data_IF_331520986809
#
_entry.id   IF_331520986809
#
_cell.length_a   1.000
_cell.length_b   1.000
_cell.length_c   1.000
_cell.angle_alpha   90.00
_cell.angle_beta   90.00
_cell.angle_gamma   90.00
#
_symmetry.space_group_name_H-M   'P 1'
#
loop_
_entity.id
_entity.type
_entity.pdbx_description
1 polymer ?
#
# COMPACT_ATOMS: atom_id res chain seq x y z
N UNK A 1 7.53 -5.27 8.47
CA UNK A 1 8.27 -4.65 9.47
C UNK A 1 9.88 -3.30 8.80
N UNK A 2 9.77 -2.63 9.11
CA UNK A 2 11.16 -1.37 8.52
C UNK A 2 12.53 -1.67 9.42
N UNK A 3 13.36 -1.85 8.36
CA UNK A 3 14.45 -2.05 8.77
C UNK A 3 15.39 -0.02 9.66
N UNK A 4 16.19 -0.38 10.40
CA UNK A 4 16.68 1.23 10.67
C UNK A 4 16.98 2.11 9.69
N UNK A 5 17.54 1.63 8.23
CA UNK A 5 17.75 2.15 7.22
C UNK A 5 16.74 2.72 6.33
N UNK A 6 16.02 1.85 6.25
CA UNK A 6 14.08 2.23 5.69
C UNK A 6 13.40 3.62 6.36
N UNK A 7 13.46 3.04 8.02
CA UNK A 7 12.76 4.23 9.05
C UNK A 7 13.53 5.99 8.80
N UNK A 8 15.21 5.59 8.75
CA UNK A 8 15.84 6.70 8.27
C UNK A 8 15.54 7.31 7.77
N UNK A 9 15.38 6.79 6.62
CA UNK A 9 15.47 7.10 4.89
C UNK A 9 13.79 7.60 4.58
N UNK A 10 12.76 7.20 5.03
CA UNK A 10 11.08 7.82 5.19
C UNK A 10 11.03 9.24 5.86
N UNK A 11 11.87 9.05 7.27
CA UNK A 11 11.45 10.31 8.24
C UNK A 11 12.45 11.26 7.73
N UNK A 12 13.75 11.28 6.91
CA UNK A 12 14.47 12.40 5.79
C UNK A 12 13.46 13.21 5.04
N UNK A 13 13.01 12.10 4.19
CA UNK A 13 12.09 12.32 3.00
C UNK A 13 10.59 12.91 3.48
N UNK A 14 10.25 12.37 4.18
CA UNK A 14 8.64 13.10 5.44
C UNK A 14 8.17 14.52 4.74
N UNK A 15 9.10 15.17 4.86
CA UNK A 15 8.96 16.91 5.10
C UNK A 15 8.49 17.25 3.61
N UNK A 16 9.50 16.17 2.79
CA UNK A 16 9.21 16.62 1.34
C UNK A 16 7.22 16.28 0.74
N UNK A 17 7.09 15.23 1.43
CA UNK A 17 5.54 14.82 1.08
C UNK A 17 4.67 15.74 1.11
N UNK A 18 3.54 15.82 0.18
CA UNK A 18 2.52 16.97 -0.39
C UNK A 18 1.59 15.70 -0.87
N UNK A 19 0.13 16.63 -0.88
CA UNK A 19 -1.06 16.31 -2.23
C UNK A 19 -0.54 15.37 -3.21
N UNK A 20 0.40 16.00 -3.86
CA UNK A 20 1.30 14.91 -5.55
C UNK A 20 2.84 14.61 -4.61
N UNK A 21 2.72 14.24 -3.97
CA UNK A 21 4.02 13.10 -3.53
C UNK A 21 4.02 12.59 -2.31
N UNK A 22 3.84 11.14 -1.93
CA UNK A 22 3.16 10.24 -0.53
C UNK A 22 3.57 9.49 -0.67
N UNK A 23 3.77 8.36 0.39
CA UNK A 23 4.23 7.41 0.50
C UNK A 23 3.40 6.26 0.07
N UNK A 24 3.48 5.13 -0.09
CA UNK A 24 2.95 4.21 -0.66
C UNK A 24 3.32 2.66 -0.72
N UNK A 25 2.75 1.38 -1.29
CA UNK A 25 3.39 0.54 -1.36
C UNK A 25 3.71 -0.66 -0.16
N UNK A 26 4.26 -2.07 -0.37
CA UNK A 26 4.21 -2.47 0.97
C UNK A 26 4.84 -2.51 2.15
N UNK A 27 6.14 -1.62 2.10
CA UNK A 27 6.62 -0.90 3.27
C UNK A 27 5.50 0.07 4.41
N UNK A 28 4.93 0.79 3.56
CA UNK A 28 3.55 1.67 4.78
C UNK A 28 2.22 1.03 5.13
N UNK A 29 1.93 0.00 4.13
CA UNK A 29 0.99 -0.99 4.58
C UNK A 29 1.29 -2.53 5.91
N UNK A 30 2.78 -2.63 5.58
CA UNK A 30 2.91 -3.84 6.96
C UNK A 30 3.84 -3.41 7.88
N UNK A 31 4.01 -1.89 7.71
CA UNK A 31 4.98 -1.24 8.97
C UNK A 31 4.92 -2.24 10.10
N UNK A 32 4.22 -2.66 10.94
CA UNK A 32 4.20 -2.95 12.07
C UNK A 32 3.78 -4.84 12.09
N UNK A 33 4.06 -5.49 10.38
CA UNK A 33 3.97 -6.73 10.71
C UNK A 33 5.38 -7.72 10.54
N UNK A 34 5.45 -8.93 10.43
CA UNK A 34 7.16 -9.56 10.31
C UNK A 34 7.20 -9.45 8.55
N UNK A 35 6.39 -9.19 7.38
CA UNK A 35 6.60 -8.79 6.36
C UNK A 35 8.27 -8.11 6.03
N UNK A 36 9.21 -8.70 5.66
CA UNK A 36 10.22 -7.85 4.93
C UNK A 36 9.90 -7.17 3.78
N UNK A 37 10.21 -5.48 3.76
CA UNK A 37 10.07 -4.95 1.98
C UNK A 37 11.37 -4.69 2.00
N UNK A 38 11.39 -4.38 0.59
CA UNK A 38 13.26 -4.17 -0.46
C UNK A 38 13.12 -2.93 -0.04
N UNK A 39 11.93 -2.43 -0.35
CA UNK A 39 11.58 -1.18 -1.17
C UNK A 39 10.82 -0.03 -0.75
N UNK A 40 11.35 0.96 -0.57
CA UNK A 40 10.25 2.38 -0.14
C UNK A 40 9.75 2.60 -1.32
N UNK A 41 8.56 2.97 -1.37
CA UNK A 41 7.61 3.31 -2.68
C UNK A 41 6.88 5.00 -2.38
N UNK A 42 7.48 5.67 -3.12
CA UNK A 42 6.44 7.25 -3.30
C UNK A 42 5.93 7.59 -4.62
N UNK A 43 4.77 8.10 -4.34
CA UNK A 43 4.10 7.85 -5.35
C UNK A 43 3.52 9.55 -6.04
N UNK A 44 3.73 9.92 -7.07
CA UNK A 44 3.42 11.33 -7.54
C UNK A 44 2.43 10.95 -8.49
N UNK A 45 1.67 11.99 -8.59
CA UNK A 45 0.17 12.30 -9.16
C UNK A 45 1.01 12.51 -10.83
N UNK A 46 1.87 12.73 -11.42
CA UNK A 46 2.39 13.06 -12.84
C UNK A 46 3.68 13.26 -12.72
N UNK A 47 3.83 12.44 -13.91
CA UNK A 47 5.34 12.41 -14.31
C UNK A 47 6.93 13.57 -14.07
N UNK A 48 5.56 14.45 -14.30
CA UNK A 48 6.87 15.86 -14.47
C UNK A 48 7.11 16.56 -13.16
N UNK A 49 6.55 15.71 -11.86
CA UNK A 49 6.48 16.09 -10.49
C UNK A 49 7.51 15.39 -10.16
N UNK A 50 8.05 14.44 -10.68
CA UNK A 50 9.09 13.58 -9.99
C UNK A 50 10.02 13.45 -9.53
N UNK A 51 10.60 14.24 -11.19
CA UNK A 51 12.15 14.64 -11.17
C UNK A 51 12.38 15.78 -9.71
N UNK A 52 11.57 16.77 -9.67
CA UNK A 52 11.69 17.35 -8.78
C UNK A 52 11.49 17.37 -7.15
N UNK A 53 10.72 15.88 -6.90
CA UNK A 53 10.32 15.46 -5.63
C UNK A 53 11.95 14.63 -5.11
N UNK A 54 12.22 14.03 -6.00
CA UNK A 54 12.84 13.01 -6.07
C UNK A 54 14.32 13.93 -6.17
N UNK A 55 14.43 15.15 -6.72
CA UNK A 55 15.76 15.67 -6.30
C UNK A 55 15.87 16.53 -5.38
N UNK A 56 14.98 16.79 -4.49
CA UNK A 56 14.91 17.28 -2.89
C UNK A 56 14.66 15.86 -2.02
N UNK A 57 14.69 14.31 -1.92
CA UNK A 57 14.74 13.53 -1.37
C UNK A 57 15.74 13.11 -1.17
N UNK A 58 16.62 13.08 -2.39
CA UNK A 58 17.95 12.50 -2.75
C UNK A 58 18.97 13.72 -2.02
N UNK A 59 18.95 14.84 -2.22
CA UNK A 59 19.85 16.02 -1.62
C UNK A 59 18.89 15.95 0.43
N UNK A 60 17.94 15.39 0.98
CA UNK A 60 17.68 15.39 2.02
C UNK A 60 18.77 14.61 2.74
N UNK A 61 18.44 12.65 1.81
CA UNK A 61 19.29 12.02 2.46
C UNK A 61 20.44 12.20 2.37
N UNK A 62 20.88 12.67 1.68
CA UNK A 62 22.83 12.85 1.33
C UNK A 62 22.96 14.18 2.26
N UNK A 63 22.28 15.31 2.70
CA UNK A 63 22.37 15.90 3.58
C UNK A 63 23.11 15.04 5.10
N UNK A 64 22.17 13.88 5.46
CA UNK A 64 22.43 13.24 6.24
C UNK A 64 23.40 12.72 6.56
N UNK A 65 24.02 11.96 5.38
CA UNK A 65 25.44 11.02 5.09
C UNK A 65 24.94 9.82 4.59
N UNK A 66 23.51 9.50 4.18
CA UNK A 66 23.75 8.70 3.06
C UNK A 66 23.67 8.44 1.91
N UNK A 67 24.80 7.36 1.46
CA UNK A 67 24.96 7.33 -0.36
C UNK A 67 23.72 7.18 -0.93
N UNK A 68 23.69 7.79 -1.91
CA UNK A 68 22.50 7.27 -2.97
C UNK A 68 23.09 7.28 -4.20
N UNK A 69 22.74 6.24 -4.67
CA UNK A 69 22.89 5.92 -6.12
C UNK A 69 21.66 5.48 -6.96
N UNK A 70 21.55 6.10 -7.65
CA UNK A 70 20.52 6.19 -8.83
C UNK A 70 20.96 4.68 -10.00
N UNK A 71 19.59 3.76 -9.84
CA UNK A 71 19.80 2.68 -10.69
C UNK A 71 18.91 2.67 -11.93
N UNK A 72 17.88 3.68 -11.99
CA UNK A 72 17.27 3.81 -13.08
C UNK A 72 16.62 5.25 -12.95
N UNK A 73 16.50 5.86 -14.10
CA UNK A 73 15.66 7.34 -14.46
C UNK A 73 15.41 7.33 -15.61
N UNK A 74 13.96 6.86 -16.04
CA UNK A 74 13.42 7.00 -16.55
C UNK A 74 11.83 7.91 -16.47
N UNK A 75 11.41 8.37 -17.84
CA UNK A 75 9.78 9.27 -17.62
C UNK A 75 8.78 8.07 -16.14
N UNK A 76 7.94 9.10 -15.83
CA UNK A 76 7.07 8.36 -14.65
C UNK A 76 8.24 7.16 -13.79
N UNK A 77 9.21 7.43 -13.63
CA UNK A 77 9.61 6.23 -12.83
C UNK A 77 11.19 6.33 -12.46
N UNK A 78 12.11 6.84 -11.41
CA UNK A 78 13.11 6.71 -10.35
C UNK A 78 13.21 5.92 -9.72
N UNK A 79 14.26 5.00 -9.59
CA UNK A 79 14.96 4.16 -8.50
C UNK A 79 16.44 4.49 -8.26
N UNK A 80 16.94 4.41 -7.03
CA UNK A 80 17.52 4.60 -6.06
C UNK A 80 18.05 3.99 -5.12
N UNK A 81 19.06 2.88 -4.99
CA UNK A 81 19.73 2.28 -3.79
C UNK A 81 20.32 3.55 -2.60
N UNK A 82 19.40 3.17 -1.69
CA UNK A 82 20.28 4.08 -0.76
C UNK A 82 21.13 3.46 0.72
N UNK A 83 22.84 3.98 0.31
CA UNK A 83 23.38 3.10 1.73
C UNK A 83 23.99 4.35 3.00
N UNK A 84 24.03 3.35 4.14
CA UNK A 84 24.22 3.83 5.35
C UNK A 84 25.58 3.97 5.70
N UNK A 85 26.48 3.99 6.69
CA UNK A 85 27.90 4.03 6.77
C UNK A 85 28.48 2.73 7.26
N UNK A 86 27.59 1.80 7.46
CA UNK A 86 27.34 0.15 7.96
C UNK A 86 27.48 -0.69 6.56
N UNK A 87 27.35 -0.14 5.20
CA UNK A 87 26.35 -0.57 3.97
C UNK A 87 25.49 -1.72 4.16
N UNK A 88 24.77 -1.24 4.59
CA UNK A 88 23.30 -1.53 4.75
C UNK A 88 22.52 -0.88 3.84
N UNK A 89 21.64 -1.30 3.04
CA UNK A 89 21.15 -0.75 1.64
C UNK A 89 19.45 -0.96 2.15
N UNK A 90 18.54 0.02 1.31
CA UNK A 90 17.20 -0.21 0.90
C UNK A 90 17.20 0.53 -0.35
N UNK A 91 16.21 0.09 -1.44
CA UNK A 91 15.48 1.07 -2.64
C UNK A 91 14.42 1.44 -2.42
N UNK A 92 14.52 2.81 -2.89
CA UNK A 92 14.01 3.93 -2.83
C UNK A 92 13.11 4.04 -4.48
N UNK A 93 12.06 3.84 -5.06
CA UNK A 93 11.37 4.15 -5.63
C UNK A 93 10.25 5.07 -5.44
N UNK A 94 10.35 6.21 -6.99
CA UNK A 94 9.56 7.05 -6.81
C UNK A 94 8.72 7.06 -8.03
N UNK A 95 7.72 6.67 -8.31
CA UNK A 95 6.96 6.08 -9.36
C UNK A 95 5.23 7.27 -9.68
N UNK A 96 4.70 7.71 -10.78
CA UNK A 96 3.99 8.01 -11.40
C UNK A 96 2.55 6.90 -11.33
N UNK A 97 1.41 7.30 -10.47
CA UNK A 97 0.23 6.15 -10.16
C UNK A 97 -1.05 7.48 -10.25
N UNK A 98 -2.21 7.13 -10.38
CA UNK A 98 -3.44 7.74 -10.75
C UNK A 98 -3.81 8.23 -9.66
N UNK A 99 -3.94 9.72 -9.02
CA UNK A 99 -4.86 9.89 -8.33
C UNK A 99 -5.95 9.48 -7.72
N UNK A 100 -6.82 8.28 -8.45
CA UNK A 100 -7.80 7.78 -8.19
C UNK A 100 -7.95 6.56 -7.03
N UNK A 101 -8.75 7.26 -5.96
CA UNK A 101 -8.24 6.52 -4.78
C UNK A 101 -9.55 6.70 -3.35
N UNK A 102 -10.29 6.07 -2.70
CA UNK A 102 -10.91 5.43 -2.18
C UNK A 102 -11.63 6.81 -0.77
N UNK A 103 -9.61 6.78 0.02
CA UNK A 103 -9.96 7.90 1.05
C UNK A 103 -8.93 8.94 0.57
N UNK A 104 -8.56 9.85 1.71
CA UNK A 104 -7.98 11.23 0.91
C UNK A 104 -6.56 10.71 1.28
N UNK A 105 -5.59 10.80 1.44
CA UNK A 105 -4.13 11.05 1.83
C UNK A 105 -4.18 11.00 3.81
N UNK A 106 -3.61 10.37 4.34
CA UNK A 106 -3.40 10.29 5.53
C UNK A 106 -1.77 10.74 5.99
N UNK A 107 -2.01 11.91 7.03
CA UNK A 107 -1.08 12.48 7.14
C UNK A 107 -0.65 11.42 8.58
N UNK A 108 0.90 11.43 8.21
CA UNK A 108 1.66 10.47 9.35
C UNK A 108 3.20 10.94 9.70
N UNK A 109 3.61 10.48 11.35
CA UNK A 109 4.63 11.11 11.24
C UNK A 109 6.44 10.63 11.48
N UNK A 110 5.66 9.55 10.52
CA UNK A 110 6.77 8.70 10.05
C UNK A 110 7.14 8.93 8.31
N UNK A 111 6.04 8.46 7.84
CA UNK A 111 6.02 8.90 6.50
C UNK A 111 5.94 10.41 5.97
N UNK A 112 5.46 10.79 6.52
CA UNK A 112 4.56 12.52 6.56
C UNK A 112 3.51 12.86 5.66
N UNK A 113 2.79 11.96 4.68
CA UNK A 113 1.75 11.56 4.05
C UNK A 113 1.74 10.32 3.42
N UNK A 114 1.24 9.97 3.47
CA UNK A 114 0.62 8.48 3.08
C UNK A 114 -0.39 7.80 2.78
N UNK A 115 -0.67 6.64 1.92
CA UNK A 115 -1.79 6.49 0.72
C UNK A 115 -2.70 5.70 2.37
N UNK A 116 -3.95 5.76 2.21
CA UNK A 116 -4.94 5.04 3.63
C UNK A 116 -4.36 3.66 3.23
N UNK A 117 -4.87 2.89 4.24
CA UNK A 117 -4.22 1.45 4.60
C UNK A 117 -5.54 0.95 3.68
N UNK A 118 -6.43 1.07 3.45
CA UNK A 118 -7.60 0.26 2.44
C UNK A 118 -7.07 0.58 0.98
N UNK A 119 -6.71 1.78 0.72
CA UNK A 119 -6.38 2.28 -0.72
C UNK A 119 -4.71 1.39 -1.48
N UNK A 120 -4.17 1.36 -0.04
CA UNK A 120 -2.53 0.31 -0.03
C UNK A 120 -2.67 -1.09 -0.33
N UNK A 121 -4.37 -1.84 0.26
CA UNK A 121 -4.51 -3.40 0.30
C UNK A 121 -5.10 -3.15 -0.44
N UNK A 122 -5.95 -2.44 -1.60
CA UNK A 122 -6.65 -2.97 -2.91
C UNK A 122 -5.51 -2.85 -4.03
N UNK A 123 -4.33 -1.92 -4.01
CA UNK A 123 -3.20 -1.66 -4.90
C UNK A 123 -2.42 -3.31 -4.59
N UNK A 124 -2.96 -3.62 -3.31
CA UNK A 124 -2.21 -5.10 -3.21
C UNK A 124 -2.80 -6.12 -4.11
N UNK A 125 -4.07 -5.87 -3.53
CA UNK A 125 -5.00 -7.05 -4.79
C UNK A 125 -4.59 -6.86 -6.07
N UNK A 126 -4.71 -6.02 -6.67
CA UNK A 126 -4.00 -5.70 -7.99
C UNK A 126 -2.79 -5.99 -8.11
N UNK A 127 -1.80 -5.64 -7.34
CA UNK A 127 -0.06 -6.42 -7.84
C UNK A 127 -0.45 -7.95 -7.53
N UNK A 128 -1.48 -8.51 -6.70
CA UNK A 128 -1.63 -10.74 -6.97
C UNK A 128 -2.03 -10.92 -7.76
N UNK A 129 -2.73 -9.98 -8.38
CA UNK A 129 -4.00 -10.35 -10.13
C UNK A 129 -3.24 -10.22 -11.06
N UNK A 130 -1.79 -9.41 -10.91
CA UNK A 130 -0.96 -9.15 -12.46
C UNK A 130 0.16 -9.55 -12.00
N UNK A 131 0.86 -9.39 -11.11
CA UNK A 131 2.19 -9.48 -10.56
C UNK A 131 2.55 -11.51 -9.73
N UNK A 132 3.14 -12.35 -10.47
CA UNK A 132 3.66 -13.13 -9.33
C UNK A 132 5.11 -13.22 -9.07
N UNK A 133 4.54 -12.05 -7.63
CA UNK A 133 5.55 -12.35 -6.66
C UNK A 133 5.37 -12.72 -5.43
N UNK A 134 6.03 -13.35 -4.84
CA UNK A 134 5.79 -14.36 -3.45
C UNK A 134 5.12 -13.38 -2.60
N UNK A 135 5.76 -12.10 -2.30
CA UNK A 135 5.52 -10.81 -1.60
C UNK A 135 3.89 -10.66 -1.22
N UNK A 136 3.12 -11.08 -2.59
CA UNK A 136 2.00 -10.73 -2.89
C UNK A 136 1.33 -11.36 -2.17
N UNK A 137 1.85 -12.64 -2.08
CA UNK A 137 1.04 -13.86 -1.75
C UNK A 137 1.08 -13.60 0.13
N UNK A 138 2.02 -13.14 0.71
CA UNK A 138 2.39 -12.65 2.00
C UNK A 138 1.34 -11.58 2.24
N UNK A 139 1.32 -10.96 1.89
CA UNK A 139 0.49 -8.75 1.71
C UNK A 139 -0.70 -9.32 1.68
N UNK A 140 -1.37 -10.96 1.00
CA UNK A 140 -2.49 -10.73 1.21
C UNK A 140 -2.88 -11.56 2.39
N UNK A 141 -2.14 -12.65 2.89
CA UNK A 141 -2.20 -13.43 4.17
C UNK A 141 -2.46 -12.58 5.39
N UNK A 142 -1.56 -11.06 5.13
CA UNK A 142 -1.59 -10.27 6.34
C UNK A 142 -2.51 -9.37 6.37
N UNK A 143 -2.92 -8.81 4.95
CA UNK A 143 -4.21 -7.99 4.94
C UNK A 143 -5.25 -8.72 5.55
N UNK A 144 -5.63 -10.01 5.36
CA UNK A 144 -6.89 -10.88 6.35
C UNK A 144 -6.53 -10.44 7.66
N UNK A 145 -5.52 -11.41 8.10
CA UNK A 145 -5.14 -11.71 9.37
C UNK A 145 -5.36 -9.98 10.31
N UNK A 146 -5.11 -9.08 9.86
CA UNK A 146 -4.49 -8.08 10.89
C UNK A 146 -5.31 -6.77 10.00
N UNK A 147 -6.28 -7.08 8.98
CA UNK A 147 -7.04 -5.51 8.79
C UNK A 147 -8.03 -5.86 8.15
N UNK A 148 -8.59 -6.83 7.16
CA UNK A 148 -9.96 -6.50 6.41
C UNK A 148 -10.03 -8.09 5.66
N UNK A 149 -11.26 -8.50 5.36
CA UNK A 149 -11.51 -9.36 4.19
C UNK A 149 -11.23 -9.18 2.78
N UNK A 150 -10.75 -10.34 1.95
CA UNK A 150 -9.77 -9.89 0.35
C UNK A 150 -11.46 -9.48 -0.48
N UNK A 151 -12.59 -10.13 -0.14
CA UNK A 151 -13.49 -9.76 -1.05
C UNK A 151 -13.80 -8.76 -1.36
N UNK A 152 -14.36 -7.58 -0.30
CA UNK A 152 -14.62 -6.10 -0.73
C UNK A 152 -13.13 -5.52 -1.21
N UNK A 153 -11.68 -5.91 -0.99
CA UNK A 153 -10.60 -5.39 -1.61
C UNK A 153 -10.70 -5.53 -3.49
N UNK A 154 -11.50 -7.26 -4.01
CA UNK A 154 -11.46 -7.43 -4.85
C UNK A 154 -12.59 -6.39 -6.27
N UNK A 155 -13.41 -6.09 -5.14
CA UNK A 155 -14.47 -5.42 -6.04
C UNK A 155 -13.62 -3.55 -6.11
N UNK A 156 -13.37 -3.02 -5.32
CA UNK A 156 -12.66 -1.89 -4.98
C UNK A 156 -11.52 -1.76 -6.43
N UNK A 157 -10.38 -2.89 -6.24
CA UNK A 157 -9.53 -3.44 -7.36
C UNK A 157 -9.85 -3.31 -8.60
N UNK A 158 -11.08 -3.55 -9.14
CA UNK A 158 -11.91 -3.40 -10.40
C UNK A 158 -12.41 -2.52 -10.42
N UNK A 159 -13.24 -1.86 -9.88
CA UNK A 159 -13.27 -0.07 -9.56
C UNK A 159 -12.32 0.36 -10.18
N UNK A 160 -11.20 0.38 -9.36
CA UNK A 160 -10.11 1.66 -9.71
C UNK A 160 -9.24 1.07 -10.74
N UNK A 161 -9.43 -0.18 -11.20
CA UNK A 161 -8.42 -0.43 -12.62
C UNK A 161 -9.46 -0.34 -14.08
N UNK A 162 -10.94 -0.55 -14.19
CA UNK A 162 -11.75 -0.59 -14.90
C UNK A 162 -11.68 -1.20 -16.27
N UNK A 163 -11.11 -2.31 -15.73
CA UNK A 163 -10.91 -2.94 -17.03
C UNK A 163 -11.19 -4.40 -16.98
N UNK A 164 -11.21 -5.25 -15.26
CA UNK A 164 -11.53 -6.19 -15.36
C UNK A 164 -12.78 -6.23 -14.28
N UNK A 165 -13.52 -7.70 -14.78
CA UNK A 165 -14.38 -8.02 -13.29
C UNK A 165 -13.88 -8.29 -11.59
N UNK A 166 -14.26 -8.25 -11.14
CA UNK A 166 -13.73 -8.77 -9.21
C UNK A 166 -12.99 -10.04 -9.46
N UNK A 167 -13.86 -11.33 -9.61
CA UNK A 167 -13.96 -12.36 -10.00
C UNK A 167 -12.76 -12.92 -11.25
N UNK A 168 -12.78 -11.80 -12.17
CA UNK A 168 -11.26 -12.14 -13.00
C UNK A 168 -9.94 -11.99 -12.42
N UNK A 169 -10.11 -10.88 -11.65
CA UNK A 169 -8.83 -10.89 -10.47
C UNK A 169 -8.83 -11.47 -9.70
N UNK A 170 -9.92 -12.00 -9.34
CA UNK A 170 -9.63 -13.11 -7.81
C UNK A 170 -9.25 -14.46 -8.65
N UNK A 171 -9.61 -14.94 -9.38
CA UNK A 171 -9.23 -15.94 -10.34
C UNK A 171 -7.49 -15.68 -10.92
N UNK A 172 -7.25 -14.71 -11.09
CA UNK A 172 -5.87 -14.31 -11.79
C UNK A 172 -4.36 -14.34 -9.76
N UNK A 173 -5.58 -13.85 -9.20
CA UNK A 173 -4.67 -14.01 -7.90
C UNK A 173 -4.66 -15.51 -7.45
N UNK A 174 -5.57 -15.98 -7.63
CA UNK A 174 -5.50 -17.68 -6.87
C UNK A 174 -4.47 -18.45 -7.97
N UNK A 175 -4.23 -17.92 -9.30
CA UNK A 175 -3.74 -18.98 -10.17
C UNK A 175 -2.29 -18.69 -10.06
N UNK A 176 -1.95 -17.68 -8.99
CA UNK A 176 -0.69 -17.19 -9.07
C UNK A 176 -0.43 -17.92 -7.27
N UNK A 177 -1.46 -17.10 -6.21
CA UNK A 177 -1.57 -18.29 -5.18
C UNK A 177 -0.81 -19.73 -5.62
N UNK A 178 -1.75 -20.25 -5.83
CA UNK A 178 -1.65 -21.67 -6.06
C UNK A 178 -0.02 -21.88 -7.02
N UNK A 179 0.41 -21.23 -7.91
CA UNK A 179 1.81 -21.56 -8.56
C UNK A 179 3.04 -21.39 -7.51
N UNK A 180 2.96 -20.19 -6.89
CA UNK A 180 4.09 -20.05 -6.14
C UNK A 180 4.67 -21.30 -5.21
N UNK A 181 5.47 -21.32 -5.10
CA UNK A 181 6.35 -22.65 -4.45
C UNK A 181 6.60 -21.62 -2.94
N UNK A 182 6.61 -22.82 -1.63
CA UNK A 182 6.52 -22.52 -0.57
C UNK A 182 8.48 -22.21 0.12
N UNK A 183 9.24 -22.25 -0.81
CA UNK A 183 10.63 -21.46 -0.43
C UNK A 183 10.12 -20.20 -1.01
N UNK A 184 9.81 -19.94 -2.39
CA UNK A 184 10.06 -19.11 -2.71
C UNK A 184 8.79 -17.61 -1.33
N UNK A 185 7.71 -18.16 -0.56
CA UNK A 185 7.25 -17.53 0.05
C UNK A 185 7.66 -17.44 1.42
N UNK A 186 9.18 -18.16 1.98
CA UNK A 186 9.73 -18.22 3.30
C UNK A 186 10.78 -17.17 3.23
N UNK A 187 11.39 -16.15 1.54
CA UNK A 187 12.26 -15.38 1.93
C UNK A 187 11.70 -14.03 2.16
N UNK A 188 10.48 -13.87 2.32
CA UNK A 188 10.08 -12.64 2.13
C UNK A 188 9.10 -12.05 3.78
N UNK A 189 9.59 -12.61 4.67
CA UNK A 189 9.17 -11.95 5.89
C UNK A 189 9.69 -13.03 7.08
N UNK A 190 10.06 -12.18 8.30
CA UNK A 190 11.14 -13.21 9.12
C UNK A 190 10.02 -14.07 9.66
N UNK A 191 10.65 -14.78 9.72
CA UNK A 191 9.82 -16.01 10.87
C UNK A 191 9.39 -15.55 12.07
N UNK A 192 8.06 -15.78 12.41
CA UNK A 192 7.55 -15.72 13.79
C UNK A 192 6.47 -16.56 14.27
N UNK A 193 7.47 -17.02 14.74
CA UNK A 193 5.79 -18.05 15.65
C UNK A 193 5.25 -19.48 14.51
N UNK A 194 4.07 -19.73 14.50
CA UNK A 194 2.86 -20.74 13.49
C UNK A 194 2.83 -19.95 12.30
N UNK A 195 3.69 -18.85 11.89
CA UNK A 195 3.36 -18.49 10.44
C UNK A 195 4.52 -18.90 9.61
N UNK A 196 4.38 -19.88 9.30
CA UNK A 196 5.47 -20.85 8.16
C UNK A 196 5.16 -20.51 6.58
N UNK A 197 5.49 -20.55 5.86
CA UNK A 197 4.78 -20.56 4.42
C UNK A 197 4.15 -21.45 3.74
N UNK A 198 3.78 -22.65 4.28
CA UNK A 198 2.60 -23.45 4.27
C UNK A 198 1.52 -22.84 4.59
N UNK A 199 1.22 -22.11 6.03
CA UNK A 199 0.41 -21.47 6.88
C UNK A 199 -0.17 -20.08 6.13
N UNK A 200 1.07 -19.77 5.59
CA UNK A 200 0.59 -18.44 4.78
C UNK A 200 -0.26 -18.86 3.59
N UNK A 201 0.60 -19.58 2.61
CA UNK A 201 -0.25 -20.27 1.70
C UNK A 201 -1.91 -20.84 1.55
N UNK A 202 -2.16 -21.47 2.74
CA UNK A 202 -3.32 -22.33 2.86
C UNK A 202 -4.13 -20.90 3.49
N UNK A 203 -3.95 -20.32 4.32
CA UNK A 203 -4.52 -19.10 4.75
C UNK A 203 -4.85 -17.98 3.48
N UNK A 204 -3.89 -17.55 2.57
CA UNK A 204 -4.19 -16.84 1.37
C UNK A 204 -5.19 -17.70 0.39
N UNK A 205 -4.81 -19.03 0.43
CA UNK A 205 -5.99 -19.42 -0.62
C UNK A 205 -7.64 -19.57 0.50
N UNK A 206 -7.71 -20.18 1.37
CA UNK A 206 -8.83 -20.04 2.15
C UNK A 206 -9.75 -19.09 1.73
N UNK A 207 -8.75 -17.71 1.78
CA UNK A 207 -9.38 -16.32 1.66
C UNK A 207 -9.87 -15.84 0.56
N UNK A 208 -9.10 -16.62 -0.48
CA UNK A 208 -9.41 -16.38 -1.83
C UNK A 208 -10.96 -17.61 -2.26
N UNK A 209 -11.35 -18.57 -1.46
CA UNK A 209 -12.58 -18.55 -1.19
C UNK A 209 -13.48 -18.13 -0.38
N UNK A 210 -13.21 -17.55 0.52
CA UNK A 210 -14.42 -16.71 1.06
C UNK A 210 -14.27 -15.44 0.32
N UNK A 211 -13.55 -15.00 -0.28
CA UNK A 211 -14.01 -13.65 -1.37
C UNK A 211 -14.17 -13.82 -2.42
N UNK A 212 -14.40 -15.30 -2.97
CA UNK A 212 -15.35 -16.04 -4.20
C UNK A 212 -16.47 -16.24 -3.54
N UNK A 213 -16.78 -16.72 -2.44
CA UNK A 213 -18.21 -16.48 -1.76
C UNK A 213 -18.86 -15.48 -1.48
N UNK A 214 -17.85 -14.61 -1.48
CA UNK A 214 -18.76 -13.01 -0.87
C UNK A 214 -18.75 -12.72 -2.44
N UNK A 215 -18.38 -12.54 -3.37
CA UNK A 215 -18.75 -11.70 -4.87
C UNK A 215 -19.40 -12.50 -5.58
N UNK A 216 -19.43 -14.02 -5.41
CA UNK A 216 -20.76 -14.87 -5.93
C UNK A 216 -22.08 -14.50 -5.24
N UNK A 217 -22.09 -13.74 -4.53
CA UNK A 217 -23.70 -12.86 -3.80
C UNK A 217 -23.61 -11.63 -3.40
N UNK A 218 -23.04 -11.05 -4.04
CA UNK A 218 -22.56 -9.34 -3.76
C UNK A 218 -23.96 -9.15 -3.68
N UNK A 219 -24.21 -8.15 -1.76
CA UNK A 219 -25.61 -7.34 -1.97
C UNK A 219 -25.12 -6.31 -3.47
N UNK A 220 -26.79 -6.11 -3.63
CA UNK A 220 -26.66 -4.44 -4.20
C UNK A 220 -26.49 -3.72 -3.95
N UNK A 221 -26.47 -3.57 -2.52
CA UNK A 221 -26.23 -1.83 -1.93
C UNK A 221 -24.58 -1.94 -1.83
N UNK A 222 -23.59 -2.52 -2.03
CA UNK A 222 -22.06 -3.15 -2.28
C UNK A 222 -22.05 -2.60 -3.61
N UNK A 223 -22.89 -2.52 -4.19
CA UNK A 223 -21.92 -2.65 -5.77
C UNK A 223 -22.04 -0.72 -6.07
N UNK A 224 -20.71 -0.37 -6.74
CA UNK A 224 -20.27 0.79 -7.41
C UNK A 224 -19.11 1.56 -6.31
N UNK A 225 -18.92 0.97 -4.85
CA UNK A 225 -18.08 1.40 -4.13
C UNK A 225 -17.01 0.53 -3.11
N UNK A 226 -16.50 0.87 -2.94
CA UNK A 226 -15.33 0.03 -1.04
C UNK A 226 -16.54 0.13 -0.59
N UNK A 227 -17.21 -1.05 0.16
CA UNK A 227 -17.80 -0.98 0.91
C UNK A 227 -17.00 -1.11 2.62
N UNK A 228 -17.67 -0.37 3.55
CA UNK A 228 -16.75 0.03 4.48
C UNK A 228 -17.48 0.40 6.12
N UNK A 229 -16.83 -0.05 7.14
CA UNK A 229 -17.75 0.11 8.03
C UNK A 229 -17.86 1.23 9.58
N UNK A 230 -18.06 1.22 10.57
CA UNK A 230 -17.76 2.76 10.88
C UNK A 230 -16.92 2.98 11.01
N UNK A 231 -15.67 2.40 11.09
CA UNK A 231 -14.05 2.77 11.05
C UNK A 231 -13.65 2.81 9.81
N UNK A 232 -13.99 3.12 9.07
CA UNK A 232 -13.31 3.12 7.21
C UNK A 232 -12.83 1.74 7.19
N UNK A 233 -12.57 0.70 7.36
CA UNK A 233 -12.27 -0.73 7.18
C UNK A 233 -13.22 -1.58 6.47
N UNK A 234 -12.54 -1.78 5.53
CA UNK A 234 -13.55 -2.76 4.33
C UNK A 234 -14.08 -3.64 4.91
N UNK A 235 -15.20 -3.98 4.59
CA UNK A 235 -16.69 -4.55 5.18
C UNK A 235 -17.31 -5.93 4.19
N UNK A 236 -17.38 -7.11 4.27
CA UNK A 236 -17.92 -7.70 3.62
C UNK A 236 -19.30 -8.00 3.98
N UNK A 237 -19.87 -7.94 5.29
CA UNK A 237 -20.90 -7.93 5.81
C UNK A 237 -22.25 -6.39 5.80
N UNK A 238 -23.15 -6.46 5.05
CA UNK A 238 -24.03 -5.56 4.63
C UNK A 238 -24.40 -4.49 6.32
N UNK A 239 -24.79 -5.98 7.04
CA UNK A 239 -25.54 -5.35 8.45
C UNK A 239 -23.70 -4.05 8.98
N UNK A 240 -22.88 -4.69 9.10
CA UNK A 240 -21.47 -3.51 9.29
C UNK A 240 -21.42 -2.35 8.35
N UNK A 241 -21.81 -2.60 7.08
CA UNK A 241 -21.31 -1.73 6.38
C UNK A 241 -21.84 -0.05 6.62
N UNK A 242 -21.10 0.79 7.29
CA UNK A 242 -21.59 1.88 7.14
C UNK A 242 -21.67 3.07 6.25
N UNK A 243 -20.56 3.13 4.92
CA UNK A 243 -20.46 3.80 3.85
C UNK A 243 -20.33 2.85 2.39
N UNK A 244 -20.47 3.14 1.65
CA UNK A 244 -19.61 2.63 0.14
C UNK A 244 -19.09 3.98 0.04
N UNK A 245 -17.66 3.86 -0.48
CA UNK A 245 -16.71 4.78 -0.61
C UNK A 245 -16.54 4.95 -2.47
N UNK A 246 -16.84 5.69 -3.06
CA UNK A 246 -16.73 5.67 -4.46
C UNK A 246 -15.20 5.93 -4.55
N UNK A 247 -15.02 5.42 -5.72
CA UNK A 247 -13.38 5.92 -5.82
C UNK A 247 -13.41 7.71 -6.41
N UNK A 248 -12.17 7.88 -6.30
CA UNK A 248 -12.61 9.77 -6.88
C UNK A 248 -10.87 10.16 -7.14
N UNK A 249 -10.82 11.04 -7.89
CA UNK A 249 -9.41 11.94 -8.06
C UNK A 249 -9.17 12.69 -6.33
N UNK A 250 -8.08 11.84 -5.67
CA UNK A 250 -7.98 12.94 -4.12
C UNK A 250 -8.50 11.83 -3.56
N UNK A 251 -9.26 11.41 -3.76
CA UNK A 251 -10.20 10.44 -2.37
C UNK A 251 -11.39 10.93 -1.85
N UNK A 252 -11.88 12.17 -2.15
CA UNK A 252 -13.21 12.86 -1.67
C UNK A 252 -12.91 13.25 -0.54
N UNK A 253 -14.35 13.71 0.27
CA UNK A 253 -14.00 14.12 1.54
C UNK A 253 -13.67 12.77 2.75
N UNK A 254 -12.59 13.15 4.08
CA UNK A 254 -13.07 12.77 5.02
C UNK A 254 -14.30 12.64 5.64
N UNK A 255 -15.41 11.20 6.29
CA UNK A 255 -15.95 11.45 6.66
C UNK A 255 -15.47 11.37 8.34
N UNK A 256 -15.80 11.73 9.52
CA UNK A 256 -15.16 11.96 11.03
C UNK A 256 -14.63 10.29 11.32
N UNK A 257 -14.00 9.36 10.84
CA UNK A 257 -13.28 8.41 10.81
C UNK A 257 -12.32 8.33 11.94
N UNK A 258 -12.18 7.77 12.91
CA UNK A 258 -10.86 7.26 13.98
C UNK A 258 -9.88 6.75 13.72
N UNK A 259 -9.49 6.31 12.15
CA UNK A 259 -8.28 6.67 12.13
C UNK A 259 -7.66 7.69 11.16
N UNK A 260 -8.25 8.91 10.85
CA UNK A 260 -8.11 10.05 9.84
C UNK A 260 -7.82 11.45 10.89
N UNK A 261 -7.67 11.70 12.13
CA UNK A 261 -7.22 12.56 12.86
C UNK A 261 -6.27 12.71 13.36
N UNK A 262 -5.17 13.05 13.13
CA UNK A 262 -3.61 13.40 14.14
C UNK A 262 -4.40 14.80 14.51
N UNK A 263 -3.99 14.98 15.71
CA UNK A 263 -4.09 16.37 16.21
C UNK A 263 -3.48 17.64 15.46
N UNK A 264 -3.59 18.23 14.33
CA UNK A 264 -2.95 18.97 14.14
C UNK A 264 -3.14 20.48 14.77
N UNK A 265 -2.87 20.87 15.78
CA UNK A 265 -2.85 22.04 16.75
C UNK A 265 -1.20 21.97 17.18
N UNK A 266 -0.35 21.82 16.53
CA UNK A 266 1.21 21.88 16.05
C UNK A 266 1.71 22.45 15.12
N UNK A 267 0.82 23.04 13.60
CA UNK A 267 1.36 23.39 12.38
C UNK A 267 0.53 24.69 12.43
N UNK A 268 0.86 25.42 13.28
CA UNK A 268 0.92 26.83 12.68
C UNK A 268 2.49 27.72 12.12
N UNK A 269 2.59 27.72 11.10
CA UNK A 269 3.64 28.35 10.83
C UNK A 269 3.99 28.39 9.22
N UNK A 270 3.41 28.38 8.43
CA UNK A 270 3.88 28.51 6.82
C UNK A 270 3.10 29.42 5.82
N UNK A 271 2.47 30.36 5.99
CA UNK A 271 2.29 31.49 5.54
C UNK A 271 3.51 32.74 5.48
N UNK A 272 3.81 32.40 4.33
CA UNK A 272 4.95 33.83 3.23
C UNK A 272 6.80 33.37 3.51
N UNK A 273 6.96 32.63 1.95
CA UNK A 273 8.06 33.57 1.92
C UNK A 273 7.97 32.68 0.08
#
# INVERSE_FOLDING_TARGET
MLTEIQSRAAQLMAANRSEASYFAGGAALNEHTERLSDDLDVFHDSDDAINDFCSRDMQALERDGLDVFVDLDVRGCVEARVRDESRRETVIQWMSETRMRFFPLVPDSLWGLRLHRSDLAANKVVAASFRGKPRDIVDLALIRRDFCPLGPLFLAAAIKIEVKSPMALLDMARHRAVSVSLAAITGTYGQSGNWDASTVKASTLSELDEAEAFLTHLPDAMLGGLPVNADGVPTADVKDMASLRPVADGGGRFPDFPDASPDLSGVEGMEGI
#
